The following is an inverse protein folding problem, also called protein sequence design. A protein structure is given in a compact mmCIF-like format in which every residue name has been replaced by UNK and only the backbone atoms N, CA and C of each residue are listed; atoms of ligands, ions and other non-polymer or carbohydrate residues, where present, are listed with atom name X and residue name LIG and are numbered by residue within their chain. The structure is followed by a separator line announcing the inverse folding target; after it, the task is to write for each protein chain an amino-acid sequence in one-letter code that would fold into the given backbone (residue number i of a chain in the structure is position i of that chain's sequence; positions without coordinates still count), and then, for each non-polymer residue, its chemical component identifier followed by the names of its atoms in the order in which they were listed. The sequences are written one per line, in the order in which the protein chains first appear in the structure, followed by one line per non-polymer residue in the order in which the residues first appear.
data_IF_281362559748
#
_entry.id   IF_281362559748
#
_cell.length_a   1.000
_cell.length_b   1.000
_cell.length_c   1.000
_cell.angle_alpha   90.00
_cell.angle_beta   90.00
_cell.angle_gamma   90.00
#
_symmetry.space_group_name_H-M   'P 1'
#
loop_
_entity.id
_entity.type
_entity.pdbx_description
1 polymer ?
#
# COMPACT_ATOMS: atom_id res chain seq x y z
N UNK A 1 8.96 -13.66 -5.61
CA UNK A 1 8.41 -12.36 -6.32
C UNK A 1 8.59 -11.54 -5.47
N UNK A 2 7.80 -11.22 -3.90
CA UNK A 2 7.75 -9.90 -3.46
C UNK A 2 8.87 -9.88 -2.45
N UNK A 3 9.58 -11.13 -1.86
CA UNK A 3 11.03 -10.85 -1.39
C UNK A 3 11.71 -9.67 -2.19
N UNK A 4 11.94 -10.30 -3.54
CA UNK A 4 13.26 -9.57 -4.62
C UNK A 4 12.87 -8.43 -4.82
N UNK A 5 11.46 -7.94 -5.00
CA UNK A 5 11.29 -6.62 -4.81
C UNK A 5 11.77 -5.96 -3.63
N UNK A 6 11.29 -5.90 -2.54
CA UNK A 6 11.86 -5.86 -1.09
C UNK A 6 13.49 -5.80 -0.94
N UNK A 7 14.14 -6.48 -1.68
CA UNK A 7 15.70 -6.33 -1.64
C UNK A 7 15.75 -5.36 -1.76
N UNK A 8 15.74 -5.08 -3.54
CA UNK A 8 15.92 -3.56 -4.57
C UNK A 8 15.12 -2.58 -3.65
N UNK A 9 14.53 -2.61 -2.82
CA UNK A 9 13.46 -1.11 -3.10
C UNK A 9 14.75 -1.23 -1.42
N UNK A 10 15.55 -2.03 -0.77
CA UNK A 10 16.31 -2.05 0.29
C UNK A 10 17.90 -1.17 -0.29
N UNK A 11 18.09 -1.93 -1.28
CA UNK A 11 19.18 -1.92 -2.21
C UNK A 11 18.99 0.04 -2.72
N UNK A 12 17.80 0.39 -2.89
CA UNK A 12 17.09 1.96 -3.47
C UNK A 12 17.49 2.59 -2.66
N UNK A 13 17.23 2.62 -1.27
CA UNK A 13 17.22 3.49 -0.01
C UNK A 13 15.50 3.73 0.41
N UNK A 14 14.72 2.75 -0.15
CA UNK A 14 13.35 2.25 0.00
C UNK A 14 13.22 1.79 1.53
N UNK A 15 11.99 1.95 2.32
CA UNK A 15 11.70 1.26 3.27
C UNK A 15 11.17 -0.48 2.78
N UNK A 16 12.33 -1.30 2.87
CA UNK A 16 11.35 -2.91 2.48
C UNK A 16 10.07 -3.70 2.94
N UNK A 17 10.25 -2.58 4.28
CA UNK A 17 8.78 -2.96 5.47
C UNK A 17 7.24 -2.21 4.87
N UNK A 18 7.90 -1.56 4.20
CA UNK A 18 6.57 -0.67 3.41
C UNK A 18 6.02 -0.42 2.51
N UNK A 19 5.00 -1.22 2.28
CA UNK A 19 4.04 -1.09 1.10
C UNK A 19 4.44 0.17 0.09
N UNK A 20 3.05 1.28 0.52
CA UNK A 20 3.17 2.49 0.13
C UNK A 20 3.98 3.18 -0.21
N UNK A 21 4.62 4.15 -1.59
CA UNK A 21 6.03 5.20 -1.52
C UNK A 21 7.10 3.99 -1.78
N UNK A 22 7.07 2.97 -1.42
CA UNK A 22 8.24 1.92 -1.07
C UNK A 22 8.53 0.72 -1.97
N UNK A 23 8.09 -0.34 -1.41
CA UNK A 23 7.61 -1.52 -2.20
C UNK A 23 7.32 -1.35 -3.65
N UNK A 24 5.94 -0.56 -3.39
CA UNK A 24 5.23 -0.12 -4.66
C UNK A 24 5.80 0.53 -5.84
N UNK A 25 7.06 1.30 -5.44
CA UNK A 25 7.73 1.98 -6.53
C UNK A 25 8.14 0.94 -7.53
N UNK A 26 9.24 -0.04 -6.39
CA UNK A 26 9.39 -1.39 -7.16
C UNK A 26 8.54 -1.94 -8.00
N UNK A 27 7.65 -2.35 -7.28
CA UNK A 27 6.75 -3.22 -8.23
C UNK A 27 5.90 -2.48 -9.44
N UNK A 28 5.48 -1.25 -9.57
CA UNK A 28 5.42 -0.75 -10.27
C UNK A 28 6.21 -0.27 -11.49
N UNK A 29 7.50 -0.51 -11.42
CA UNK A 29 9.01 -0.62 -12.22
C UNK A 29 9.01 -1.89 -12.87
N UNK A 30 8.49 -2.93 -11.81
CA UNK A 30 8.92 -4.20 -12.71
C UNK A 30 7.58 -5.09 -12.75
N UNK A 31 6.70 -5.10 -12.76
CA UNK A 31 5.29 -5.93 -12.56
C UNK A 31 4.38 -4.79 -13.71
N UNK A 32 4.35 -3.42 -13.41
CA UNK A 32 3.34 -2.76 -14.05
C UNK A 32 2.40 -2.25 -12.67
N UNK A 33 2.17 -1.16 -13.87
CA UNK A 33 1.13 -0.47 -12.93
C UNK A 33 -0.08 -0.93 -12.62
N UNK A 34 -0.69 -1.72 -13.36
CA UNK A 34 -2.28 -1.97 -12.92
C UNK A 34 -2.29 -2.99 -12.02
N UNK A 35 -1.11 -4.00 -11.49
CA UNK A 35 -1.00 -4.53 -10.51
C UNK A 35 -0.74 -3.33 -9.23
N UNK A 36 -0.49 -2.52 -8.79
CA UNK A 36 -0.48 -1.90 -7.77
C UNK A 36 -1.87 -0.67 -7.67
N UNK A 37 -2.20 -0.38 -9.28
CA UNK A 37 -3.48 0.31 -8.61
C UNK A 37 -4.30 -0.94 -8.38
N UNK A 38 -4.38 -2.00 -8.70
CA UNK A 38 -5.45 -2.90 -7.87
C UNK A 38 -5.05 -2.98 -6.64
N UNK A 39 -4.40 -3.09 -6.10
CA UNK A 39 -3.63 -3.09 -4.72
C UNK A 39 -4.03 -1.53 -3.80
N UNK A 40 -4.02 -0.22 -4.46
CA UNK A 40 -4.39 0.78 -4.19
C UNK A 40 -6.01 1.23 -3.99
N UNK A 41 -6.74 0.73 -5.13
CA UNK A 41 -8.13 0.58 -5.14
C UNK A 41 -8.89 -0.50 -3.97
N UNK A 42 -8.08 -1.63 -4.02
CA UNK A 42 -8.63 -2.37 -2.61
C UNK A 42 -8.27 -1.26 -1.15
N UNK A 43 -6.90 -0.54 -1.09
CA UNK A 43 -6.70 0.25 -0.04
C UNK A 43 -7.71 1.49 0.74
N UNK A 44 -7.73 1.68 -0.81
CA UNK A 44 -9.37 2.98 -0.81
C UNK A 44 -10.48 2.51 0.31
N UNK A 45 -10.77 2.00 -0.61
CA UNK A 45 -12.12 0.96 0.27
C UNK A 45 -12.13 0.81 1.30
N UNK A 46 -10.73 -0.04 1.88
CA UNK A 46 -10.33 -0.26 3.14
C UNK A 46 -10.43 1.27 4.16
N UNK A 47 -9.56 2.46 4.05
CA UNK A 47 -9.49 3.52 5.17
C UNK A 47 -11.03 3.93 4.76
N UNK A 48 -11.29 4.20 3.74
CA UNK A 48 -13.12 4.51 3.60
C UNK A 48 -13.90 3.93 4.86
N UNK A 49 -14.21 2.39 4.85
CA UNK A 49 -14.59 2.03 5.68
C UNK A 49 -14.36 2.48 7.58
N UNK A 50 -12.86 2.02 7.60
CA UNK A 50 -12.31 2.13 8.98
C UNK A 50 -12.60 3.67 9.24
N UNK A 51 -12.58 4.57 8.70
CA UNK A 51 -12.87 6.21 8.45
C UNK A 51 -14.54 6.30 9.07
N UNK A 52 -15.43 4.75 8.24
CA UNK A 52 -16.99 5.39 8.66
C UNK A 52 -17.26 4.83 9.91
N UNK A 53 -16.63 3.85 10.49
CA UNK A 53 -16.90 3.29 11.43
C UNK A 53 -16.36 3.86 12.56
N UNK A 54 -14.93 4.33 12.62
CA UNK A 54 -14.63 5.44 13.56
C UNK A 54 -15.26 6.72 13.52
N UNK A 55 -16.21 7.55 12.94
CA UNK A 55 -16.82 8.16 13.05
C UNK A 55 -18.37 7.63 13.37
N UNK A 56 -18.71 6.89 13.51
CA UNK A 56 -19.49 5.85 14.50
C UNK A 56 -19.71 5.76 15.37
N UNK A 57 -18.67 5.65 16.15
CA UNK A 57 -18.16 5.24 17.25
C UNK A 57 -17.93 6.55 17.87
N UNK A 58 -17.17 7.72 17.61
CA UNK A 58 -16.87 8.83 18.03
C UNK A 58 -18.20 9.11 18.43
N UNK A 59 -19.29 9.68 17.26
CA UNK A 59 -20.66 10.27 17.87
C UNK A 59 -21.44 9.53 18.77
N UNK A 60 -20.91 8.54 19.53
CA UNK A 60 -22.00 7.86 20.45
C UNK A 60 -21.46 7.96 22.15
N UNK A 61 -20.45 9.30 22.19
CA UNK A 61 -20.12 9.69 23.72
C UNK A 61 -20.18 11.17 23.60
#
# INVERSE_FOLDING_TARGET
RIRKLRKIAAERGLDPNRWFGHVEVIAAEKIGRETVDYVRNINKYYVAYKLYFQSQAGSNN
#
